data_IF_766626079972
#
_entry.id   IF_766626079972
#
_cell.length_a   1.000
_cell.length_b   1.000
_cell.length_c   1.000
_cell.angle_alpha   90.00
_cell.angle_beta   90.00
_cell.angle_gamma   90.00
#
_symmetry.space_group_name_H-M   'P 1'
#
loop_
_entity.id
_entity.type
_entity.pdbx_description
1 polymer ?
#
# COMPACT_ATOMS: atom_id res chain seq x y z
N UNK A 1 2.97 13.01 24.56
CA UNK A 1 4.29 13.45 23.67
C UNK A 1 4.81 12.35 22.51
N UNK A 2 4.30 11.31 22.14
CA UNK A 2 4.39 10.21 20.70
C UNK A 2 3.61 10.38 20.37
N UNK A 3 2.83 11.30 20.03
CA UNK A 3 1.61 12.06 18.72
C UNK A 3 2.36 12.76 18.12
N UNK A 4 3.15 13.82 18.75
CA UNK A 4 3.75 14.82 17.76
C UNK A 4 5.01 14.15 16.93
N UNK A 5 5.24 12.73 16.63
CA UNK A 5 6.29 12.31 16.11
C UNK A 5 5.19 11.07 15.17
N UNK A 6 4.57 10.43 15.94
CA UNK A 6 4.14 9.79 15.32
C UNK A 6 3.00 10.03 14.06
N UNK A 7 2.33 11.26 14.26
CA UNK A 7 1.70 11.65 13.32
C UNK A 7 2.00 12.00 11.94
N UNK A 8 3.36 12.66 12.08
CA UNK A 8 4.22 13.26 10.79
C UNK A 8 4.72 11.83 10.05
N UNK A 9 5.09 10.81 10.75
CA UNK A 9 5.78 9.35 10.49
C UNK A 9 5.08 8.62 9.92
N UNK A 10 3.55 8.82 10.50
CA UNK A 10 2.29 7.87 9.60
C UNK A 10 2.01 8.57 8.24
N UNK A 11 1.62 9.87 8.48
CA UNK A 11 2.02 10.58 6.95
C UNK A 11 2.80 10.47 5.85
N UNK A 12 4.00 10.77 6.18
CA UNK A 12 5.12 10.32 5.51
C UNK A 12 4.96 8.66 5.26
N UNK A 13 5.01 7.92 6.10
CA UNK A 13 4.73 6.56 5.57
C UNK A 13 4.11 6.41 4.57
N UNK A 14 2.39 6.43 4.74
CA UNK A 14 1.37 6.78 3.76
C UNK A 14 1.78 7.09 2.49
N UNK A 15 1.85 8.64 2.14
CA UNK A 15 2.78 9.15 0.81
C UNK A 15 3.53 7.80 0.70
N UNK A 16 4.39 7.65 1.25
CA UNK A 16 6.01 6.51 0.73
C UNK A 16 4.94 5.27 0.32
N UNK A 17 4.00 4.55 0.76
CA UNK A 17 3.26 3.47 0.13
C UNK A 17 2.31 3.96 -0.97
N UNK A 18 1.91 4.94 -0.63
CA UNK A 18 0.96 5.39 -1.99
C UNK A 18 1.65 5.79 -3.39
N UNK A 19 2.94 6.66 -3.01
CA UNK A 19 3.99 6.56 -3.96
C UNK A 19 4.64 5.78 -4.34
N UNK A 20 4.83 4.44 -3.94
CA UNK A 20 5.45 3.19 -4.03
C UNK A 20 4.37 2.28 -5.06
N UNK A 21 3.66 2.38 -4.62
CA UNK A 21 2.06 1.85 -5.21
C UNK A 21 1.88 2.48 -6.25
N UNK A 22 1.86 4.01 -6.76
CA UNK A 22 1.45 4.39 -7.88
C UNK A 22 2.87 4.41 -8.97
N UNK A 23 4.08 4.39 -8.75
CA UNK A 23 5.36 3.70 -9.48
C UNK A 23 5.36 2.42 -9.79
N UNK A 24 4.67 1.85 -9.17
CA UNK A 24 4.52 -0.27 -9.77
C UNK A 24 3.66 -0.27 -10.31
N UNK A 25 2.20 0.97 -10.63
CA UNK A 25 0.81 0.58 -11.54
C UNK A 25 1.95 1.40 -12.56
N UNK A 26 2.49 2.10 -12.50
CA UNK A 26 3.33 3.06 -13.88
C UNK A 26 4.18 2.45 -14.26
N UNK A 27 5.27 1.17 -13.89
CA UNK A 27 6.10 1.00 -14.21
C UNK A 27 6.26 -0.86 -14.56
N UNK A 28 5.57 -0.89 -13.69
CA UNK A 28 5.78 -3.16 -13.67
C UNK A 28 4.99 -3.63 -14.76
N UNK A 29 3.99 -3.02 -15.75
CA UNK A 29 3.20 -3.43 -16.75
C UNK A 29 2.32 -4.68 -16.26
N UNK A 30 1.92 -5.10 -15.01
CA UNK A 30 1.10 -6.27 -14.72
C UNK A 30 -0.07 -5.66 -14.54
N UNK A 31 -0.55 -4.38 -14.97
CA UNK A 31 -2.19 -3.68 -14.65
C UNK A 31 -2.46 -3.74 -13.31
N UNK A 32 -1.41 -3.86 -12.33
CA UNK A 32 -2.09 -3.80 -10.65
C UNK A 32 -1.77 -2.52 -10.24
N UNK A 33 -1.86 -2.42 -8.88
CA UNK A 33 -0.81 -1.54 -7.78
C UNK A 33 -0.60 -1.51 -6.39
N UNK A 34 -0.83 -3.66 -6.15
CA UNK A 34 -0.48 -4.10 -5.02
C UNK A 34 -0.63 -5.40 -5.18
N UNK A 35 0.39 -6.13 -5.35
CA UNK A 35 0.92 -7.54 -5.46
C UNK A 35 1.56 -8.21 -4.31
N UNK A 36 1.06 -7.54 -3.18
CA UNK A 36 1.33 -8.79 -1.77
C UNK A 36 2.76 -9.44 -2.04
N UNK A 37 3.96 -8.68 -2.41
CA UNK A 37 5.12 -9.21 -2.75
C UNK A 37 5.77 -8.79 -0.80
N UNK A 38 6.69 -9.48 -0.47
CA UNK A 38 7.22 -9.02 0.68
C UNK A 38 7.73 -7.47 0.59
N UNK A 39 8.02 -6.79 -0.44
CA UNK A 39 8.75 -5.56 0.16
C UNK A 39 7.53 -4.36 0.09
N UNK A 40 6.71 -4.79 -0.54
CA UNK A 40 5.07 -4.56 -0.17
C UNK A 40 4.40 -4.34 1.40
N UNK A 41 4.20 -5.44 1.53
CA UNK A 41 4.12 -5.76 2.75
C UNK A 41 4.51 -6.04 3.94
N UNK A 42 6.64 -5.26 3.58
CA UNK A 42 7.03 -4.88 4.72
C UNK A 42 7.26 -3.51 4.98
N UNK A 43 6.18 -2.80 3.87
CA UNK A 43 5.79 -1.20 4.22
C UNK A 43 4.20 -1.19 4.64
N UNK A 44 3.34 -2.27 4.75
CA UNK A 44 2.42 -2.00 5.69
C UNK A 44 2.27 -2.74 7.22
N UNK A 45 3.02 -3.41 7.04
CA UNK A 45 3.49 -3.95 8.69
C UNK A 45 3.21 -2.48 9.69
N UNK A 46 4.43 -1.48 9.50
CA UNK A 46 4.75 -0.32 9.97
C UNK A 46 3.11 0.56 10.48
N UNK A 47 2.85 0.31 9.00
CA UNK A 47 1.70 1.43 8.92
C UNK A 47 0.09 0.97 9.50
N UNK A 48 0.07 -0.85 9.35
CA UNK A 48 -1.16 -1.17 10.14
C UNK A 48 -1.15 -0.95 11.97
N UNK A 49 0.44 -0.91 12.95
CA UNK A 49 0.95 -0.86 13.72
C UNK A 49 0.71 0.47 14.10
N UNK A 50 1.35 1.98 13.42
CA UNK A 50 1.23 2.91 13.45
C UNK A 50 -0.19 3.50 13.71
N UNK A 51 -1.25 3.31 12.96
CA UNK A 51 -2.65 3.38 12.70
C UNK A 51 -3.50 3.14 14.14
N UNK A 52 -2.98 1.39 14.29
CA UNK A 52 -3.17 1.28 15.49
C UNK A 52 -2.86 2.39 16.70
N UNK A 53 -1.40 2.27 16.92
CA UNK A 53 -1.00 3.58 17.27
C UNK A 53 -1.69 5.11 17.90
N UNK A 54 -2.11 5.67 16.61
CA UNK A 54 -2.73 6.62 16.54
C UNK A 54 -4.35 6.42 16.85
N UNK A 55 -5.21 5.74 16.97
CA UNK A 55 -6.18 5.35 17.59
C UNK A 55 -6.40 5.03 19.68
N UNK A 56 -4.99 4.18 20.10
CA UNK A 56 -4.50 4.24 21.01
C UNK A 56 -4.16 5.48 22.32
N UNK A 57 -3.34 6.28 20.97
CA UNK A 57 -2.65 7.34 21.72
C UNK A 57 -4.20 8.70 21.65
N UNK A 58 -4.90 8.80 20.86
CA UNK A 58 -6.03 9.33 20.96
C UNK A 58 -6.96 9.23 22.23
N UNK A 59 -6.96 8.14 22.67
CA UNK A 59 -7.72 7.93 24.35
C UNK A 59 -6.60 7.66 25.28
N UNK A 60 -5.20 7.43 25.46
CA UNK A 60 -4.56 8.01 26.00
C UNK A 60 -4.17 9.29 26.78
N UNK A 61 -4.28 10.46 25.27
CA UNK A 61 -4.06 11.44 26.01
C UNK A 61 -5.19 12.23 26.29
N UNK A 62 -6.68 11.88 26.14
CA UNK A 62 -7.74 12.11 27.06
C UNK A 62 -7.95 11.40 28.47
N UNK A 63 -8.05 10.58 28.52
CA UNK A 63 -8.43 9.54 29.81
C UNK A 63 -7.28 9.15 30.64
N UNK A 64 -5.89 9.40 29.82
CA UNK A 64 -4.55 8.63 30.64
C UNK A 64 -5.03 6.56 30.43
N UNK A 65 -5.78 6.52 29.96
CA UNK A 65 -6.10 4.77 29.87
C UNK A 65 -4.83 4.49 29.05
N UNK A 66 -4.72 2.92 28.42
CA UNK A 66 -4.23 2.19 27.16
C UNK A 66 -2.13 2.66 27.43
N UNK A 67 -2.07 3.18 28.13
CA UNK A 67 -1.02 4.22 27.93
C UNK A 67 0.34 3.35 28.05
N UNK A 68 0.53 2.13 28.21
CA UNK A 68 1.08 1.20 28.17
C UNK A 68 1.14 -0.06 26.40
N UNK A 69 -0.30 0.36 26.09
CA UNK A 69 -0.41 -0.33 24.76
C UNK A 69 0.17 0.66 23.88
N UNK A 70 0.04 1.88 24.20
CA UNK A 70 0.54 3.12 23.15
C UNK A 70 1.96 2.93 22.89
N UNK A 71 2.82 2.94 24.06
CA UNK A 71 4.27 2.51 24.37
C UNK A 71 4.51 0.90 23.60
N UNK A 72 3.94 -0.27 23.96
CA UNK A 72 3.86 -0.86 23.16
C UNK A 72 4.00 -0.79 21.35
N UNK A 73 2.65 -0.36 21.45
CA UNK A 73 2.53 -0.17 19.46
C UNK A 73 3.55 1.08 19.38
N UNK A 74 4.13 1.55 19.80
CA UNK A 74 5.55 2.46 19.25
C UNK A 74 6.61 1.74 19.43
N UNK A 75 6.65 0.73 19.89
CA UNK A 75 7.98 -0.20 19.85
C UNK A 75 7.50 -0.84 18.61
N UNK A 76 6.34 -1.81 18.73
CA UNK A 76 6.06 -2.44 17.56
C UNK A 76 6.35 -2.02 16.18
N UNK A 77 5.95 -0.64 16.23
CA UNK A 77 5.91 0.19 15.13
C UNK A 77 7.57 0.47 14.66
N UNK A 78 8.58 0.87 15.44
CA UNK A 78 10.07 0.56 15.14
C UNK A 78 10.17 -0.77 14.79
N UNK A 79 10.35 -1.54 15.82
CA UNK A 79 10.57 -2.80 15.22
C UNK A 79 10.63 -3.63 14.25
N UNK A 80 8.94 -3.13 13.51
CA UNK A 80 8.08 -3.43 12.25
C UNK A 80 9.37 -2.82 11.01
N UNK A 81 9.53 -1.66 11.49
CA UNK A 81 10.20 -0.34 10.16
C UNK A 81 11.53 -0.83 9.98
N UNK A 82 12.55 -1.48 10.89
CA UNK A 82 13.93 -2.12 11.34
C UNK A 82 13.68 -3.13 10.39
N UNK A 83 12.75 -4.49 10.94
CA UNK A 83 12.16 -5.50 9.75
C UNK A 83 11.86 -5.37 8.75
N UNK A 84 11.05 -4.37 7.97
CA UNK A 84 10.79 -3.62 6.84
C UNK A 84 12.53 -3.35 6.11
N UNK A 85 13.31 -2.67 6.71
CA UNK A 85 14.19 -2.61 6.63
C UNK A 85 15.23 -3.33 5.94
N UNK A 86 15.37 -4.41 6.54
CA UNK A 86 15.98 -5.70 6.69
C UNK A 86 15.92 -6.48 5.96
N UNK A 87 14.01 -6.88 5.45
CA UNK A 87 13.46 -7.47 4.40
C UNK A 87 14.10 -6.97 2.70
N UNK A 88 14.04 -5.33 2.66
CA UNK A 88 14.10 -4.75 1.53
C UNK A 88 15.59 -5.00 0.85
N UNK A 89 16.36 -4.70 2.09
CA UNK A 89 17.81 -4.51 1.89
C UNK A 89 18.82 -5.56 2.31
N UNK A 90 18.20 -6.85 2.58
CA UNK A 90 19.23 -7.86 2.99
C UNK A 90 19.05 -8.91 2.06
N UNK A 91 18.30 -8.89 0.38
CA UNK A 91 18.39 -9.98 -0.47
C UNK A 91 17.40 -11.02 -0.09
N UNK A 92 17.11 -11.29 1.47
CA UNK A 92 16.97 -12.68 1.79
C UNK A 92 15.31 -13.18 1.12
N UNK A 93 14.61 -12.54 1.09
CA UNK A 93 13.73 -12.73 0.54
C UNK A 93 13.30 -12.43 -1.11
N UNK A 94 12.77 -12.83 -2.27
CA UNK A 94 12.58 -12.44 -3.51
C UNK A 94 11.47 -11.64 -3.56
N UNK A 95 12.17 -10.70 -4.24
CA UNK A 95 10.51 -9.62 -4.34
C UNK A 95 11.29 -8.86 -5.47
N UNK A 96 10.18 -8.17 -6.11
CA UNK A 96 10.44 -7.39 -7.78
C UNK A 96 10.86 -6.19 -7.16
N UNK A 97 10.64 -5.68 -6.15
CA UNK A 97 11.13 -4.44 -5.78
C UNK A 97 12.45 -4.69 -4.93
N UNK A 98 13.16 -5.65 -5.12
CA UNK A 98 14.60 -6.03 -4.50
C UNK A 98 15.20 -5.42 -5.02
N UNK A 99 16.15 -4.17 -4.48
CA UNK A 99 17.57 -3.62 -5.08
C UNK A 99 19.02 -4.30 -4.93
N UNK A 100 18.75 -5.51 -4.06
CA UNK A 100 19.76 -6.13 -3.39
C UNK A 100 19.92 -7.39 -4.19
N UNK A 101 21.03 -7.85 -4.88
CA UNK A 101 21.31 -9.40 -5.28
C UNK A 101 21.88 -10.38 -4.56
N UNK A 102 22.79 -9.43 -3.57
CA UNK A 102 23.56 -10.07 -2.84
C UNK A 102 23.56 -10.15 -1.42
N UNK A 103 23.88 -11.19 -0.51
CA UNK A 103 23.28 -11.04 0.71
C UNK A 103 24.02 -10.51 1.56
N UNK A 104 24.91 -9.95 1.02
CA UNK A 104 26.27 -9.61 2.21
C UNK A 104 25.81 -8.45 3.29
N UNK A 105 25.03 -7.58 2.97
CA UNK A 105 24.39 -7.22 4.23
C UNK A 105 23.47 -7.26 4.76
N UNK A 106 22.96 -8.74 4.25
CA UNK A 106 21.97 -9.06 5.49
C UNK A 106 22.48 -9.43 6.95
N UNK A 107 24.16 -9.57 7.19
CA UNK A 107 24.56 -10.04 8.37
C UNK A 107 23.99 -8.70 9.12
N UNK A 108 25.01 -7.59 8.70
CA UNK A 108 24.84 -6.44 9.11
C UNK A 108 23.79 -5.68 9.61
N UNK A 109 22.32 -5.65 8.79
CA UNK A 109 21.58 -5.36 9.10
C UNK A 109 20.44 -6.35 9.92
N UNK A 110 20.42 -7.74 9.86
CA UNK A 110 20.45 -8.55 11.22
C UNK A 110 20.55 -8.22 12.44
N UNK A 111 22.17 -7.46 12.54
CA UNK A 111 22.88 -7.55 13.68
C UNK A 111 22.22 -6.01 14.36
N UNK A 112 21.78 -4.83 13.47
CA UNK A 112 21.24 -3.49 13.89
C UNK A 112 19.68 -3.96 14.02
N UNK A 113 18.94 -4.63 13.22
CA UNK A 113 17.67 -4.89 13.54
C UNK A 113 17.70 -5.56 15.29
N UNK A 114 18.25 -6.45 15.19
CA UNK A 114 18.49 -7.55 16.57
C UNK A 114 18.18 -6.35 18.00
N UNK A 115 19.74 -5.75 17.77
CA UNK A 115 20.13 -4.99 18.71
C UNK A 115 19.57 -3.80 19.24
N UNK A 116 19.16 -2.94 18.51
CA UNK A 116 17.72 -2.01 18.42
C UNK A 116 16.44 -2.45 18.79
N UNK A 117 15.86 -3.75 18.59
CA UNK A 117 14.77 -4.32 18.58
C UNK A 117 14.98 -4.56 20.56
N UNK A 118 15.79 -5.20 21.00
CA UNK A 118 16.63 -5.85 21.98
C UNK A 118 16.33 -5.04 23.14
N UNK A 119 17.47 -3.51 22.70
CA UNK A 119 17.68 -2.49 23.17
C UNK A 119 15.92 -1.71 23.70
N UNK A 120 15.05 -1.84 22.30
CA UNK A 120 13.83 -1.13 23.35
C UNK A 120 12.86 -1.77 23.82
N UNK A 121 13.16 -3.00 23.75
CA UNK A 121 12.05 -3.94 24.58
C UNK A 121 12.99 -4.18 26.41
N UNK A 122 14.07 -4.08 26.67
CA UNK A 122 14.97 -4.00 27.64
C UNK A 122 14.26 -2.70 28.04
N UNK A 123 14.51 -1.33 27.35
CA UNK A 123 14.26 -0.27 28.39
C UNK A 123 12.78 -0.17 28.35
N UNK A 124 11.84 -0.26 27.66
CA UNK A 124 10.29 -1.47 28.09
C UNK A 124 10.38 -1.97 29.51
N UNK A 125 10.78 -2.88 29.77
CA UNK A 125 10.76 -3.79 30.78
C UNK A 125 11.26 -2.88 32.08
N UNK A 126 12.33 -2.69 31.80
CA UNK A 126 13.22 -1.63 32.97
C UNK A 126 11.82 -0.68 33.22
N UNK A 127 11.69 0.35 32.46
CA UNK A 127 10.55 1.20 32.70
C UNK A 127 9.27 0.89 33.10
N UNK A 128 8.95 -0.22 33.06
CA UNK A 128 7.85 -1.05 33.35
C UNK A 128 8.32 -1.00 34.87
N UNK A 129 8.92 -1.01 35.71
CA UNK A 129 9.13 -0.89 36.93
C UNK A 129 8.52 0.08 37.94
N UNK A 130 8.44 1.07 37.18
CA UNK A 130 7.54 2.59 37.98
C UNK A 130 5.86 2.14 38.21
N UNK A 131 5.75 2.21 39.16
CA UNK A 131 4.17 1.94 39.32
C UNK A 131 3.53 2.98 39.09
N UNK A 132 2.52 2.32 38.00
CA UNK A 132 2.08 3.19 37.31
C UNK A 132 0.37 3.00 37.79
N UNK A 133 -0.34 4.04 38.52
CA UNK A 133 -1.59 3.65 39.10
C UNK A 133 -2.73 2.93 37.62
N UNK A 134 -2.96 1.90 38.81
CA UNK A 134 -3.71 0.87 37.89
C UNK A 134 -5.42 1.37 36.98
N UNK A 135 -4.91 1.50 35.94
CA UNK A 135 -6.40 2.42 35.62
C UNK A 135 -7.46 1.31 35.16
N UNK A 136 -8.18 1.53 35.83
CA UNK A 136 -9.78 0.53 35.37
C UNK A 136 -10.20 0.89 34.26
N UNK A 137 -10.31 -0.56 33.16
CA UNK A 137 -10.70 -0.20 32.01
C UNK A 137 -11.94 0.45 31.96
N UNK A 138 -12.69 1.28 32.19
CA UNK A 138 -13.67 2.05 32.35
C UNK A 138 -14.91 0.79 30.97
N UNK A 139 -15.81 -0.04 31.73
CA UNK A 139 -16.57 -0.52 30.36
C UNK A 139 -17.30 0.53 29.52
N UNK A 140 -17.05 1.82 29.45
CA UNK A 140 -17.83 2.79 28.94
C UNK A 140 -18.05 1.95 27.40
N UNK A 141 -19.01 2.09 26.59
CA UNK A 141 -18.90 1.90 24.82
C UNK A 141 -18.25 2.58 24.34
N UNK A 142 -17.23 3.80 24.55
CA UNK A 142 -16.28 4.11 23.61
C UNK A 142 -15.03 3.48 23.91
N UNK A 143 -14.42 2.83 24.73
CA UNK A 143 -13.28 2.55 24.85
C UNK A 143 -12.96 0.84 24.67
N UNK A 144 -14.46 0.44 24.64
CA UNK A 144 -14.52 -1.01 23.86
C UNK A 144 -14.27 -0.61 22.15
N UNK A 145 -15.14 0.43 21.56
CA UNK A 145 -14.59 0.31 19.83
C UNK A 145 -13.77 0.88 19.81
N UNK A 146 -12.73 1.40 20.82
CA UNK A 146 -11.13 1.82 20.30
C UNK A 146 -10.33 0.76 20.88
N UNK A 147 -10.61 -0.44 21.40
CA UNK A 147 -10.17 -1.61 21.59
C UNK A 147 -10.40 -2.61 20.68
N UNK A 148 -11.45 -2.56 20.04
CA UNK A 148 -11.73 -3.53 19.09
C UNK A 148 -11.34 -3.19 17.77
N UNK A 149 -11.02 -1.78 17.76
CA UNK A 149 -9.91 -1.10 16.63
C UNK A 149 -8.93 -1.58 16.95
N UNK A 150 -7.95 -1.79 17.25
CA UNK A 150 -6.60 -1.87 18.03
C UNK A 150 -6.98 -3.62 17.75
N UNK A 151 -7.86 -4.52 18.33
CA UNK A 151 -7.60 -5.77 18.08
C UNK A 151 -7.48 -5.57 16.53
N UNK A 152 -8.21 -5.57 15.90
CA UNK A 152 -8.62 -5.62 14.44
C UNK A 152 -7.44 -5.39 13.55
N UNK A 153 -6.35 -4.14 13.93
CA UNK A 153 -5.39 -4.11 13.36
C UNK A 153 -4.28 -4.97 13.86
N UNK A 154 -4.18 -5.36 14.76
CA UNK A 154 -3.74 -6.47 15.28
C UNK A 154 -3.50 -7.73 14.68
N UNK A 155 -4.61 -8.22 14.31
CA UNK A 155 -5.22 -9.00 13.47
C UNK A 155 -4.91 -9.35 12.28
N UNK A 156 -5.00 -7.89 11.98
CA UNK A 156 -5.10 -8.08 9.96
C UNK A 156 -2.98 -7.91 10.45
N UNK A 157 -2.34 -7.27 10.85
CA UNK A 157 -0.99 -7.23 11.00
C UNK A 157 -0.03 -9.02 11.30
N UNK A 158 -1.17 -9.34 12.32
CA UNK A 158 -0.55 -10.53 12.68
C UNK A 158 -0.37 -11.89 11.04
N UNK A 159 -1.50 -11.76 10.14
CA UNK A 159 -1.81 -12.22 9.19
C UNK A 159 -0.69 -11.67 8.32
N UNK A 160 -0.25 -10.69 8.32
CA UNK A 160 0.15 -10.26 6.98
C UNK A 160 1.90 -10.51 7.52
N UNK A 161 2.28 -10.32 8.61
CA UNK A 161 3.60 -10.71 9.05
C UNK A 161 3.73 -12.49 9.02
N UNK A 162 3.10 -13.28 9.46
CA UNK A 162 3.11 -14.51 9.26
C UNK A 162 2.82 -15.28 7.69
N UNK A 163 2.21 -14.51 6.71
CA UNK A 163 2.09 -14.81 5.70
C UNK A 163 3.08 -14.18 4.91
N UNK A 164 3.81 -13.36 5.21
CA UNK A 164 5.10 -13.16 4.37
C UNK A 164 7.05 -13.83 5.01
N UNK A 165 6.82 -13.55 6.68
CA UNK A 165 7.69 -14.60 6.86
C UNK A 165 7.86 -16.05 6.85
N UNK A 166 6.31 -16.67 6.74
CA UNK A 166 5.80 -18.49 6.58
C UNK A 166 7.10 -19.01 5.61
N UNK A 167 6.94 -18.51 4.14
CA UNK A 167 7.93 -18.57 3.22
C UNK A 167 9.28 -18.83 3.34
N UNK A 168 9.42 -18.15 4.21
CA UNK A 168 11.34 -18.15 4.70
C UNK A 168 11.35 -19.27 5.75
N UNK A 169 10.83 -18.95 6.69
CA UNK A 169 10.51 -20.27 7.75
C UNK A 169 10.87 -21.35 7.11
N UNK A 170 9.78 -21.91 6.47
CA UNK A 170 9.24 -23.02 5.28
C UNK A 170 10.88 -23.39 5.13
N UNK A 171 11.23 -22.56 4.22
CA UNK A 171 12.76 -23.12 3.44
C UNK A 171 13.88 -23.11 4.55
N UNK A 172 13.97 -22.35 5.27
CA UNK A 172 15.17 -22.84 6.52
C UNK A 172 14.60 -23.82 7.21
N UNK A 173 13.70 -24.28 7.32
CA UNK A 173 12.86 -25.46 7.82
C UNK A 173 13.91 -26.95 6.63
N UNK A 174 14.01 -26.75 5.68
CA UNK A 174 14.48 -27.44 4.63
C UNK A 174 13.31 -28.36 3.48
N UNK A 175 11.68 -28.03 4.00
CA UNK A 175 10.39 -28.70 3.74
C UNK A 175 10.39 -27.97 1.93
N UNK A 176 11.32 -27.11 1.50
CA UNK A 176 11.00 -26.77 -0.04
C UNK A 176 11.15 -25.38 0.06
N UNK A 177 10.73 -25.10 -1.12
CA UNK A 177 9.93 -23.45 -1.37
C UNK A 177 8.73 -23.26 -1.36
N UNK A 178 7.98 -22.31 -1.06
CA UNK A 178 6.74 -22.55 -0.93
C UNK A 178 6.34 -20.57 -0.83
N UNK A 179 5.39 -20.38 -1.80
CA UNK A 179 5.20 -18.95 -1.82
C UNK A 179 3.74 -18.66 -1.57
N UNK A 180 3.62 -17.36 -1.42
CA UNK A 180 2.09 -17.17 -0.71
C UNK A 180 1.99 -15.59 -1.30
N UNK A 181 1.02 -15.80 -1.99
CA UNK A 181 0.85 -14.74 -2.94
C UNK A 181 -0.58 -13.97 -2.38
N UNK A 182 -1.25 -13.25 -3.37
CA UNK A 182 -2.50 -12.49 -2.73
C UNK A 182 -3.56 -13.62 -2.96
N UNK A 183 -4.02 -14.15 -3.13
CA UNK A 183 -5.07 -15.10 -2.68
C UNK A 183 -5.13 -15.77 -1.47
N UNK A 184 -4.02 -15.44 -0.02
CA UNK A 184 -4.44 -15.79 0.96
C UNK A 184 -4.36 -14.50 1.51
N UNK A 185 -3.81 -13.77 1.12
CA UNK A 185 -4.22 -12.29 2.15
C UNK A 185 -5.43 -11.75 1.45
N UNK A 186 -5.82 -11.99 0.15
CA UNK A 186 -7.11 -11.27 0.31
C UNK A 186 -8.83 -11.78 1.10
N UNK A 187 -8.44 -13.73 0.64
CA UNK A 187 -9.03 -14.24 1.87
C UNK A 187 -9.16 -13.82 2.82
N UNK A 188 -7.97 -13.86 3.96
CA UNK A 188 -7.37 -13.75 5.02
C UNK A 188 -8.31 -12.54 5.67
N UNK A 189 -7.90 -11.38 4.57
CA UNK A 189 -7.51 -9.69 5.24
C UNK A 189 -8.88 -9.24 5.35
N UNK A 190 -9.41 -9.46 4.33
CA UNK A 190 -10.88 -9.13 3.72
C UNK A 190 -12.03 -8.87 4.91
N UNK A 191 -12.31 -10.33 5.49
CA UNK A 191 -13.00 -9.89 6.93
C UNK A 191 -13.19 -8.84 7.79
N UNK A 192 -11.70 -9.01 8.48
CA UNK A 192 -11.36 -8.09 9.14
C UNK A 192 -11.40 -6.38 8.55
N UNK A 193 -11.16 -6.39 7.04
CA UNK A 193 -11.30 -5.07 6.36
C UNK A 193 -12.80 -4.82 6.23
N UNK A 194 -13.85 -5.38 6.59
CA UNK A 194 -15.07 -5.11 6.46
C UNK A 194 -15.64 -4.82 7.98
N UNK A 195 -15.03 -5.36 8.67
CA UNK A 195 -15.22 -5.24 9.83
C UNK A 195 -14.93 -4.34 10.64
N UNK A 196 -13.45 -3.40 10.04
CA UNK A 196 -12.72 -2.37 10.64
C UNK A 196 -14.11 -1.46 10.05
N UNK A 197 -14.42 -1.20 9.00
CA UNK A 197 -15.18 -0.43 7.97
C UNK A 197 -16.60 -0.09 9.41
N UNK A 198 -17.34 -1.47 9.44
CA UNK A 198 -18.71 -1.23 10.01
C UNK A 198 -18.23 -0.31 11.58
N UNK A 199 -16.93 -0.89 12.15
CA UNK A 199 -16.48 -0.31 13.38
C UNK A 199 -16.01 1.35 13.52
N UNK A 200 -15.48 2.08 11.81
CA UNK A 200 -15.70 3.18 11.72
C UNK A 200 -17.16 3.62 11.81
N UNK A 201 -18.19 3.16 11.17
CA UNK A 201 -19.77 3.77 11.07
C UNK A 201 -20.26 4.16 12.42
N UNK A 202 -19.60 2.99 13.12
CA UNK A 202 -20.61 2.45 14.77
C UNK A 202 -19.82 3.68 15.45
N UNK A 203 -18.63 3.94 15.42
CA UNK A 203 -17.85 5.09 16.37
C UNK A 203 -18.16 6.45 16.02
N UNK A 204 -18.36 6.79 14.32
CA UNK A 204 -19.13 7.59 13.46
C UNK A 204 -20.21 8.24 14.54
N UNK A 205 -21.35 7.06 14.32
CA UNK A 205 -23.04 7.07 14.85
C UNK A 205 -23.17 7.87 16.69
N UNK A 206 -22.39 7.00 17.27
CA UNK A 206 -21.81 6.89 18.27
C UNK A 206 -21.81 8.42 18.95
N UNK A 207 -21.13 9.09 17.96
CA UNK A 207 -19.54 10.33 18.46
C UNK A 207 -20.78 11.46 17.95
N UNK A 208 -21.98 11.61 17.20
CA UNK A 208 -22.77 12.34 16.69
C UNK A 208 -23.33 13.93 17.73
N UNK A 209 -22.96 13.70 18.97
CA UNK A 209 -23.08 14.73 20.01
C UNK A 209 -22.61 15.54 20.15
N UNK A 210 -20.98 15.66 19.21
CA UNK A 210 -19.50 15.92 19.41
C UNK A 210 -19.79 17.18 18.07
N UNK A 211 -19.42 18.28 18.27
CA UNK A 211 -19.48 19.26 17.00
C UNK A 211 -18.95 18.54 15.94
N UNK A 212 -19.79 19.21 14.85
CA UNK A 212 -18.59 18.83 13.41
C UNK A 212 -17.64 19.40 13.41
N UNK A 213 -17.77 20.80 13.90
CA UNK A 213 -15.87 21.14 13.75
C UNK A 213 -14.89 20.12 14.51
N UNK A 214 -15.14 19.46 15.46
CA UNK A 214 -14.07 18.97 16.76
C UNK A 214 -14.11 17.64 15.83
N UNK A 215 -14.95 16.97 15.21
CA UNK A 215 -15.09 15.68 14.22
C UNK A 215 -14.25 15.93 12.89
N UNK A 216 -14.38 16.93 12.11
CA UNK A 216 -14.14 17.14 10.78
C UNK A 216 -12.57 16.81 10.50
N UNK A 217 -11.65 16.58 11.32
CA UNK A 217 -10.14 15.58 10.85
C UNK A 217 -10.45 14.37 10.71
N UNK A 218 -10.96 13.69 11.69
CA UNK A 218 -11.48 11.94 12.20
C UNK A 218 -12.34 11.58 10.85
N UNK A 219 -13.18 12.22 10.61
CA UNK A 219 -14.49 12.78 9.79
C UNK A 219 -13.64 12.43 8.03
N UNK A 220 -13.01 13.27 7.84
CA UNK A 220 -11.84 13.56 6.57
C UNK A 220 -11.18 11.93 6.37
N UNK A 221 -10.25 12.19 7.25
CA UNK A 221 -9.13 11.02 7.54
C UNK A 221 -10.04 9.70 7.12
N UNK A 222 -11.29 9.52 8.29
CA UNK A 222 -12.56 7.59 7.65
C UNK A 222 -12.63 7.89 6.38
N UNK A 223 -13.56 8.76 5.71
CA UNK A 223 -14.05 8.69 4.31
C UNK A 223 -12.96 9.15 3.71
N UNK A 224 -11.47 9.82 3.82
CA UNK A 224 -10.46 8.72 2.61
C UNK A 224 -10.04 7.19 3.09
N UNK A 225 -10.95 6.63 3.61
CA UNK A 225 -11.05 5.01 3.96
C UNK A 225 -11.80 4.35 3.22
N UNK A 226 -12.88 5.10 3.53
CA UNK A 226 -13.99 4.17 2.49
C UNK A 226 -13.69 4.88 1.13
N UNK A 227 -13.30 5.75 0.64
CA UNK A 227 -12.78 5.86 -0.67
C UNK A 227 -12.06 4.99 -1.19
N UNK A 228 -10.85 5.06 -0.28
CA UNK A 228 -9.54 3.73 -0.56
C UNK A 228 -10.24 2.27 -0.99
N UNK A 229 -11.43 2.33 0.18
CA UNK A 229 -12.23 0.84 0.10
C UNK A 229 -12.66 0.83 -1.05
N UNK A 230 -12.98 1.79 -1.47
CA UNK A 230 -14.49 1.04 -2.52
C UNK A 230 -13.23 1.34 -3.69
N UNK A 231 -12.33 2.23 -4.19
CA UNK A 231 -11.58 2.22 -4.92
C UNK A 231 -10.52 0.95 -5.17
N UNK A 232 -10.45 -0.10 -4.27
CA UNK A 232 -10.13 -1.15 -4.31
C UNK A 232 -10.94 -2.36 -4.53
N UNK A 233 -12.04 -2.23 -3.92
CA UNK A 233 -13.25 -3.06 -4.74
C UNK A 233 -13.97 -3.20 -5.76
N UNK A 234 -14.03 -2.16 -6.50
CA UNK A 234 -14.02 -1.31 -7.79
C UNK A 234 -12.68 -2.08 -8.54
N UNK A 235 -11.64 -1.16 -8.69
CA UNK A 235 -10.57 -1.71 -9.81
C UNK A 235 -10.27 -3.46 -9.95
N UNK A 236 -10.34 -4.04 -8.34
CA UNK A 236 -10.23 -5.82 -8.21
C UNK A 236 -11.62 -6.19 -9.24
N UNK A 237 -13.04 -5.73 -8.94
CA UNK A 237 -14.16 -6.39 -9.61
C UNK A 237 -14.51 -5.89 -11.00
N UNK A 238 -13.85 -5.11 -11.52
CA UNK A 238 -14.37 -4.51 -12.82
C UNK A 238 -13.26 -4.61 -13.85
N UNK A 239 -12.02 -4.84 -13.30
CA UNK A 239 -10.93 -5.54 -13.92
C UNK A 239 -11.19 -6.41 -15.17
N UNK A 240 -11.19 -5.58 -16.59
CA UNK A 240 -11.35 -6.78 -17.83
C UNK A 240 -9.59 -6.53 -18.45
N UNK A 241 -9.49 -7.70 -18.61
CA UNK A 241 -8.13 -7.88 -19.54
C UNK A 241 -7.62 -8.69 -20.47
N UNK A 242 -7.08 -8.47 -21.27
CA UNK A 242 -7.09 -9.22 -22.80
C UNK A 242 -5.47 -9.42 -23.26
N UNK A 243 -4.84 -10.68 -23.30
CA UNK A 243 -3.58 -10.55 -24.14
C UNK A 243 -3.92 -11.27 -25.76
N UNK A 244 -3.39 -10.65 -26.74
CA UNK A 244 -2.99 -11.18 -27.59
C UNK A 244 -1.69 -10.23 -28.60
N UNK A 245 -1.90 -11.32 -29.42
CA UNK A 245 -0.33 -9.90 -30.58
C UNK A 245 -1.37 -9.23 -31.45
N UNK A 246 -0.93 -8.11 -31.46
CA UNK A 246 -1.36 -6.36 -32.42
C UNK A 246 0.19 -6.35 -33.45
N UNK A 247 -0.46 -6.22 -34.50
CA UNK A 247 0.37 -5.44 -35.36
C UNK A 247 -0.56 -4.22 -35.38
N UNK A 248 0.50 -3.06 -36.05
CA UNK A 248 -0.20 -1.80 -36.44
C UNK A 248 -1.41 -1.80 -37.56
N UNK A 249 -2.82 -0.89 -37.67
CA UNK A 249 -3.62 -0.95 -38.32
C UNK A 249 -4.12 -1.99 -37.87
N UNK A 250 -4.11 -2.57 -36.81
CA UNK A 250 -5.46 -3.78 -36.06
C UNK A 250 -5.98 -2.86 -34.87
N UNK A 251 -7.12 -3.47 -34.57
CA UNK A 251 -7.79 -2.73 -33.58
C UNK A 251 -8.23 -4.07 -32.63
N UNK A 252 -8.82 -4.04 -31.45
CA UNK A 252 -9.60 -4.53 -30.91
C UNK A 252 -10.33 -4.02 -29.44
N UNK A 253 -11.57 -4.91 -29.44
CA UNK A 253 -12.36 -4.30 -28.61
C UNK A 253 -12.46 -5.04 -27.29
N UNK A 254 -12.64 -4.06 -26.25
CA UNK A 254 -12.26 -4.54 -24.45
C UNK A 254 -13.29 -3.78 -24.06
N UNK A 255 -14.34 -4.48 -22.88
CA UNK A 255 -15.46 -3.79 -22.13
C UNK A 255 -16.02 -2.51 -22.52
N UNK A 256 -16.71 -2.28 -24.08
CA UNK A 256 -17.38 -1.58 -24.69
C UNK A 256 -16.01 -0.70 -25.21
N UNK A 257 -14.70 -0.81 -25.47
CA UNK A 257 -13.85 0.47 -25.96
C UNK A 257 -13.03 -0.17 -26.80
N UNK A 258 -12.84 0.84 -28.03
CA UNK A 258 -11.75 -0.10 -29.28
C UNK A 258 -10.65 0.68 -28.93
N UNK A 259 -9.56 0.07 -29.01
CA UNK A 259 -8.18 0.02 -29.07
C UNK A 259 -7.60 0.21 -30.32
N UNK A 260 -7.48 0.84 -31.07
CA UNK A 260 -6.73 0.80 -32.64
C UNK A 260 -5.23 0.94 -32.29
N UNK A 261 -4.57 -0.13 -32.51
CA UNK A 261 -2.64 0.47 -32.46
C UNK A 261 -2.69 1.17 -34.09
N UNK A 262 -2.23 2.04 -33.93
CA UNK A 262 -1.99 2.83 -35.20
C UNK A 262 -1.04 3.10 -35.93
N UNK A 263 0.33 2.90 -35.24
CA UNK A 263 1.60 2.70 -35.41
C UNK A 263 2.50 2.52 -34.30
N UNK A 264 3.67 2.40 -35.39
CA UNK A 264 5.01 1.97 -33.92
C UNK A 264 6.12 3.31 -34.12
N UNK A 265 6.13 3.85 -33.07
CA UNK A 265 7.52 5.61 -33.44
C UNK A 265 8.17 4.77 -32.74
N UNK A 266 9.91 4.41 -34.18
CA UNK A 266 11.11 4.03 -33.19
C UNK A 266 12.12 5.44 -32.42
N UNK A 267 12.22 4.93 -31.98
CA UNK A 267 13.03 6.44 -30.96
C UNK A 267 14.59 5.90 -30.95
N UNK A 268 15.84 6.66 -31.24
CA UNK A 268 17.11 6.70 -30.61
C UNK A 268 17.15 7.38 -29.35
N UNK A 269 17.63 7.14 -28.35
CA UNK A 269 18.06 7.85 -27.46
C UNK A 269 19.48 7.68 -26.72
N UNK A 270 19.90 8.64 -26.52
CA UNK A 270 20.97 8.85 -25.61
C UNK A 270 21.87 7.52 -25.19
N UNK A 271 20.60 7.08 -23.97
CA UNK A 271 20.47 6.00 -23.12
C UNK A 271 20.40 4.62 -23.39
N UNK A 272 19.50 5.05 -24.65
CA UNK A 272 18.47 3.36 -24.67
C UNK A 272 17.79 3.78 -26.20
N UNK A 273 17.73 2.90 -26.58
CA UNK A 273 16.30 2.72 -27.60
C UNK A 273 15.04 2.34 -27.43
N UNK A 274 13.96 3.12 -28.05
CA UNK A 274 12.80 2.71 -27.74
C UNK A 274 11.47 2.38 -28.62
N UNK A 275 10.60 1.14 -28.29
CA UNK A 275 9.92 1.33 -28.92
C UNK A 275 8.82 2.12 -29.05
N UNK A 276 8.04 2.70 -29.31
CA UNK A 276 6.60 3.43 -28.95
C UNK A 276 5.54 3.04 -29.55
N UNK A 277 4.54 2.02 -28.82
CA UNK A 277 3.51 1.97 -29.85
C UNK A 277 2.30 2.80 -29.69
N UNK A 278 1.25 3.73 -30.63
CA UNK A 278 0.73 4.73 -30.53
C UNK A 278 -1.02 4.21 -30.27
N UNK A 279 -1.44 3.77 -29.20
CA UNK A 279 -2.90 3.01 -29.23
C UNK A 279 -4.01 4.39 -29.11
N UNK A 280 -5.06 4.19 -30.35
CA UNK A 280 -6.11 5.29 -29.88
C UNK A 280 -7.25 4.72 -29.85
N UNK A 281 -8.04 5.43 -28.34
CA UNK A 281 -8.90 5.04 -27.30
C UNK A 281 -10.20 5.22 -27.99
N UNK A 282 -11.27 4.56 -28.20
CA UNK A 282 -12.33 5.07 -28.99
C UNK A 282 -13.08 4.39 -27.95
N UNK A 283 -14.97 5.09 -28.33
CA UNK A 283 -16.14 4.21 -27.49
C UNK A 283 -17.02 4.87 -28.28
N UNK A 284 -18.12 3.81 -29.19
CA UNK A 284 -18.74 4.39 -30.43
C UNK A 284 -17.84 5.00 -31.16
N UNK A 285 -18.19 6.09 -31.63
CA UNK A 285 -17.84 6.79 -32.68
C UNK A 285 -16.76 7.88 -31.99
N UNK A 286 -16.59 7.95 -30.75
CA UNK A 286 -15.92 9.50 -30.34
C UNK A 286 -14.28 8.81 -29.43
N UNK A 287 -13.66 9.39 -29.85
CA UNK A 287 -12.21 9.54 -29.65
C UNK A 287 -12.03 9.45 -27.85
N UNK A 288 -11.60 9.38 -27.46
CA UNK A 288 -11.35 9.05 -25.87
C UNK A 288 -9.91 9.78 -25.43
N UNK A 289 -8.84 9.43 -25.94
CA UNK A 289 -7.82 9.47 -25.86
C UNK A 289 -6.90 8.74 -26.55
N UNK A 290 -5.79 8.72 -26.08
CA UNK A 290 -4.30 7.73 -26.28
C UNK A 290 -3.44 6.83 -25.56
N UNK A 291 -3.17 6.02 -25.59
CA UNK A 291 -2.16 5.02 -24.62
C UNK A 291 -1.12 5.06 -26.12
N UNK A 292 0.23 5.52 -24.88
CA UNK A 292 2.20 5.17 -25.60
C UNK A 292 2.21 4.33 -24.82
N UNK A 293 2.19 2.90 -24.79
CA UNK A 293 2.93 1.99 -24.30
C UNK A 293 4.38 2.00 -25.19
N UNK A 294 5.95 2.03 -24.22
CA UNK A 294 7.31 2.23 -24.57
C UNK A 294 7.91 0.99 -23.79
N UNK A 295 8.53 0.29 -25.08
CA UNK A 295 9.72 -0.89 -24.46
C UNK A 295 10.76 0.14 -25.09
N UNK A 296 12.20 0.21 -23.50
CA UNK A 296 13.23 0.11 -23.60
C UNK A 296 14.03 -0.66 -23.65
N UNK A 297 15.59 -0.42 -24.63
CA UNK A 297 15.99 -1.52 -24.85
C UNK A 297 17.46 -0.44 -24.51
N UNK A 298 18.48 -0.89 -22.92
CA UNK A 298 19.32 -0.14 -22.50
C UNK A 298 20.43 -1.33 -22.88
N UNK A 299 21.12 -0.58 -23.95
CA UNK A 299 22.48 -1.25 -24.39
C UNK A 299 23.48 -1.85 -23.35
N UNK A 300 23.75 -0.71 -22.71
CA UNK A 300 25.07 -0.86 -21.83
C UNK A 300 24.75 -2.16 -20.86
N UNK A 301 23.69 -1.65 -20.43
CA UNK A 301 23.58 -3.25 -19.80
C UNK A 301 22.71 -4.44 -19.84
N UNK A 302 22.31 -4.29 -20.99
CA UNK A 302 21.35 -5.70 -22.04
C UNK A 302 20.42 -5.79 -21.33
N UNK A 303 19.36 -4.85 -20.76
CA UNK A 303 18.14 -5.07 -20.30
C UNK A 303 17.36 -4.24 -20.97
N UNK A 304 16.28 -4.54 -20.96
CA UNK A 304 15.27 -4.38 -21.70
C UNK A 304 13.72 -4.12 -20.40
N UNK A 305 13.23 -3.24 -20.41
CA UNK A 305 12.37 -2.78 -19.85
C UNK A 305 11.29 -2.11 -20.28
N UNK A 306 9.74 -2.18 -19.88
CA UNK A 306 8.59 -1.58 -20.75
C UNK A 306 8.20 -0.06 -19.56
N UNK A 307 7.57 0.50 -20.48
CA UNK A 307 6.66 1.37 -19.57
C UNK A 307 5.54 1.19 -20.21
N UNK A 308 4.33 0.89 -19.95
CA UNK A 308 2.86 1.12 -19.83
C UNK A 308 2.59 2.54 -20.34
N UNK A 309 1.43 2.11 -21.16
CA UNK A 309 0.66 3.58 -21.82
C UNK A 309 -0.82 3.58 -20.92
N UNK A 310 -0.73 4.72 -19.96
CA UNK A 310 -2.18 4.60 -19.22
C UNK A 310 -2.82 5.72 -19.64
N UNK A 311 -4.09 5.92 -19.94
CA UNK A 311 -4.88 6.97 -20.02
C UNK A 311 -6.05 7.08 -18.73
N UNK A 312 -6.43 8.10 -18.47
CA UNK A 312 -7.37 7.91 -17.12
C UNK A 312 -8.54 8.93 -17.60
N UNK A 313 -9.51 8.95 -16.55
CA UNK A 313 -10.65 9.89 -16.37
C UNK A 313 -10.87 9.78 -14.45
N UNK A 314 -11.81 10.21 -14.10
CA UNK A 314 -12.12 10.49 -12.64
C UNK A 314 -12.93 8.75 -12.36
N UNK A 315 -13.65 7.67 -13.26
CA UNK A 315 -13.92 6.27 -13.12
C UNK A 315 -12.93 5.39 -13.81
N UNK A 316 -12.07 5.38 -14.45
CA UNK A 316 -11.50 4.62 -15.35
C UNK A 316 -10.32 5.05 -15.74
N UNK A 317 -9.50 3.70 -15.75
CA UNK A 317 -8.22 3.75 -16.23
C UNK A 317 -8.19 2.63 -17.78
N UNK A 318 -7.45 3.05 -18.81
CA UNK A 318 -7.56 2.30 -19.73
C UNK A 318 -5.62 1.79 -19.78
N UNK A 319 -5.51 0.95 -19.44
CA UNK A 319 -3.99 0.56 -19.79
C UNK A 319 -3.79 -0.47 -20.92
N UNK A 320 -2.34 0.22 -21.12
CA UNK A 320 -2.17 -0.89 -22.27
C UNK A 320 -0.34 -0.99 -22.23
N UNK A 321 0.20 -2.30 -21.99
CA UNK A 321 1.64 -3.01 -22.06
C UNK A 321 1.78 -3.61 -23.38
N UNK A 322 3.25 -3.26 -24.05
CA UNK A 322 3.69 -4.09 -24.86
C UNK A 322 4.72 -4.39 -25.04
N UNK A 323 4.40 -5.97 -24.53
CA UNK A 323 5.74 -7.21 -23.90
C UNK A 323 6.07 -7.51 -25.92
N UNK A 324 6.89 -9.01 -25.35
CA UNK A 324 7.85 -8.94 -26.38
C UNK A 324 7.19 -9.15 -28.00
N UNK A 325 8.43 -9.20 -29.10
CA UNK A 325 7.99 -9.23 -30.35
C UNK A 325 7.76 -10.80 -30.71
N UNK A 326 6.41 -11.09 -31.43
CA UNK A 326 6.58 -11.85 -32.19
C UNK A 326 6.49 -12.21 -33.72
N UNK A 327 7.43 -11.99 -34.24
CA UNK A 327 7.43 -11.26 -35.65
C UNK A 327 8.26 -10.25 -36.24
N UNK A 328 7.77 -9.55 -37.28
CA UNK A 328 8.87 -8.33 -37.89
C UNK A 328 7.72 -7.00 -37.56
N UNK A 329 6.30 -7.38 -37.51
CA UNK A 329 5.63 -5.99 -37.08
C UNK A 329 4.29 -6.02 -35.92
N UNK A 330 5.08 -7.64 -35.19
CA UNK A 330 3.69 -8.37 -34.31
C UNK A 330 3.99 -8.14 -32.96
N UNK A 331 3.30 -7.61 -31.87
CA UNK A 331 3.39 -7.25 -31.06
C UNK A 331 2.62 -7.92 -30.09
N UNK A 332 3.16 -8.60 -28.72
CA UNK A 332 2.42 -8.95 -27.33
C UNK A 332 1.36 -7.78 -27.04
N UNK A 333 0.84 -7.77 -26.62
CA UNK A 333 0.04 -6.56 -25.82
C UNK A 333 -1.03 -7.07 -25.12
N UNK A 334 -0.78 -6.10 -23.90
CA UNK A 334 -1.78 -6.66 -22.81
C UNK A 334 -2.48 -5.39 -22.56
N UNK A 335 -4.14 -5.88 -22.39
CA UNK A 335 -4.87 -4.10 -22.50
C UNK A 335 -5.32 -4.36 -21.00
N UNK A 336 -6.16 -3.16 -20.83
CA UNK A 336 -7.16 -3.90 -19.41
C UNK A 336 -7.65 -2.30 -19.14
N UNK A 337 -9.09 -2.43 -19.00
CA UNK A 337 -9.85 -1.46 -18.23
C UNK A 337 -10.27 -1.46 -16.74
N UNK A 338 -9.79 -0.72 -16.15
CA UNK A 338 -10.02 -0.86 -14.52
C UNK A 338 -10.58 0.42 -14.08
N UNK A 339 -11.96 0.42 -12.98
CA UNK A 339 -12.58 1.17 -12.82
C UNK A 339 -11.91 1.87 -11.41
N UNK A 340 -12.07 2.76 -10.76
CA UNK A 340 -11.63 3.33 -9.13
C UNK A 340 -10.41 3.34 -8.99
N UNK A 341 -8.92 3.07 -9.54
CA UNK A 341 -7.96 3.21 -9.30
C UNK A 341 -7.39 4.49 -8.73
N UNK A 342 -8.06 5.18 -9.80
CA UNK A 342 -7.86 7.35 -9.19
C UNK A 342 -8.52 6.79 -7.54
N UNK A 343 -9.56 6.32 -7.25
CA UNK A 343 -9.90 6.36 -5.86
C UNK A 343 -9.14 5.71 -4.67
N UNK A 344 -8.36 5.41 -5.06
CA UNK A 344 -7.37 4.68 -4.19
C UNK A 344 -6.10 5.66 -3.99
N UNK A 345 -5.59 6.53 -5.19
CA UNK A 345 -4.93 7.41 -4.51
C UNK A 345 -5.65 8.78 -3.58
N UNK A 346 -6.18 9.14 -4.54
CA UNK A 346 -7.72 10.10 -3.75
C UNK A 346 -8.01 9.91 -2.21
N UNK A 347 -7.92 8.61 -1.52
CA UNK A 347 -8.49 8.30 -0.56
C UNK A 347 -7.43 8.00 0.63
N UNK A 348 -6.08 7.65 -0.12
CA UNK A 348 -4.89 8.01 0.76
C UNK A 348 -4.73 9.21 1.34
N UNK A 349 -4.76 9.96 -0.31
CA UNK A 349 -4.22 11.45 0.32
C UNK A 349 -5.25 12.40 1.47
N UNK A 350 -6.66 11.67 0.85
CA UNK A 350 -7.54 12.26 1.83
C UNK A 350 -7.33 11.89 3.71
N UNK A 351 -7.28 10.72 3.70
CA UNK A 351 -6.49 10.21 4.73
C UNK A 351 -5.03 10.85 5.54
N UNK A 352 -4.42 11.42 4.29
CA UNK A 352 -3.09 12.18 5.48
C UNK A 352 -3.29 13.68 5.30
N UNK A 353 -4.34 14.36 4.36
CA UNK A 353 -4.68 15.15 4.97
C UNK A 353 -5.87 15.78 6.20
N UNK A 354 -6.81 14.63 6.77
CA UNK A 354 -7.30 14.67 7.71
C UNK A 354 -6.97 14.29 9.26
N UNK A 355 -5.33 13.43 8.93
CA UNK A 355 -4.50 13.32 9.79
C UNK A 355 -3.98 14.75 9.96
N UNK A 356 -3.02 15.42 8.95
CA UNK A 356 -2.70 16.61 9.03
C UNK A 356 -3.18 17.80 9.84
N UNK A 357 -4.64 17.59 9.16
CA UNK A 357 -5.74 18.74 10.00
C UNK A 357 -5.55 18.31 11.37
N UNK A 358 -5.72 17.59 11.73
CA UNK A 358 -5.64 16.71 13.09
C UNK A 358 -4.24 17.25 14.26
N UNK A 359 -3.50 17.30 13.37
CA UNK A 359 -1.90 17.93 14.23
C UNK A 359 -2.30 19.65 14.02
N UNK A 360 -2.55 20.01 13.02
CA UNK A 360 -2.69 21.81 13.29
C UNK A 360 -3.67 22.16 14.27
N UNK A 361 -4.51 21.33 14.43
CA UNK A 361 -5.99 22.02 15.32
C UNK A 361 -5.38 21.29 16.75
N UNK A 362 -4.46 20.52 16.86
CA UNK A 362 -3.88 20.08 18.76
C UNK A 362 -3.03 20.98 19.03
N UNK A 363 -2.08 21.55 17.83
CA UNK A 363 -1.25 22.35 18.04
C UNK A 363 -1.69 23.90 18.72
N UNK A 364 -3.15 24.37 18.52
CA UNK A 364 -3.53 25.49 18.94
C UNK A 364 -4.44 25.15 20.07
N UNK A 365 -4.56 24.24 20.17
CA UNK A 365 -5.30 24.06 22.00
C UNK A 365 -4.18 23.61 22.80
N UNK A 366 -2.79 23.59 22.95
CA UNK A 366 -1.70 23.02 23.44
C UNK A 366 -1.09 24.34 23.13
N UNK A 367 -1.17 25.11 22.63
CA UNK A 367 -0.63 26.74 23.13
C UNK A 367 -1.28 27.97 23.22
#
# INVERSE_FOLDING_TARGET
VCWRWALPGWCALTLGIILGSWWAYCELGWGGWWFWDPVENASLLPWLAASALLHSLYVSRQRGSFRHWSLLLAILTLILSLLGTLIVRSGILVSVHAFALDNVRAVPLFTLFAALSLASLVLYGWRAREPYPATRLGGGKCETLILATLLLFSAVLLIVLVGTLYPMIYGLMGWGRLSVGAPYFNRVTLPFGLLMLVVIVLATIRSRKVSVRCQLPALLAHTGVFIFAAGIMFSSGSRHEISLNLSPGQQVVLAGYTFRFERLDLEAKGNYTSEKARITLWRNEKRIGSLQPERRFYAARRQQMMEPGIHWNLLHDWYAVMGEKNGPDRYAMRLYVQTGVRWIWGGGLLMVCGALLSGWRGRKRDA
#
